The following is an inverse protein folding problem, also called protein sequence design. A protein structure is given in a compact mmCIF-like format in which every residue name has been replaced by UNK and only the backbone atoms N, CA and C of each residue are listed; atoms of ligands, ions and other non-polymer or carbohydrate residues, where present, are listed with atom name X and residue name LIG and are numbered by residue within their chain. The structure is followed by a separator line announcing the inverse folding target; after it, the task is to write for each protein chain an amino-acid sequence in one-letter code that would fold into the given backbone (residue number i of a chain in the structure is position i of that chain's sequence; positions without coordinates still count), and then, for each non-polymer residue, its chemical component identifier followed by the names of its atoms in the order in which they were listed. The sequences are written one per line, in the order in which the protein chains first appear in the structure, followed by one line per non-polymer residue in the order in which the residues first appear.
data_IF_183296816550
#
_entry.id   IF_183296816550
#
_cell.length_a   1.000
_cell.length_b   1.000
_cell.length_c   1.000
_cell.angle_alpha   90.00
_cell.angle_beta   90.00
_cell.angle_gamma   90.00
#
_symmetry.space_group_name_H-M   'P 1'
#
loop_
_entity.id
_entity.type
_entity.pdbx_description
1 polymer ?
#
# COMPACT_ATOMS: atom_id res chain seq x y z
N UNK A 1 12.73 -22.46 -14.12
CA UNK A 1 13.27 -21.28 -14.43
C UNK A 1 11.90 -19.61 -14.03
N UNK A 2 11.94 -18.72 -13.40
CA UNK A 2 10.93 -18.04 -12.53
C UNK A 2 10.12 -17.61 -13.29
N UNK A 3 9.14 -18.06 -13.37
CA UNK A 3 7.68 -17.44 -13.79
C UNK A 3 7.13 -16.39 -12.83
N UNK A 4 7.86 -15.43 -12.64
CA UNK A 4 7.24 -13.99 -12.05
C UNK A 4 6.35 -13.21 -12.86
N UNK A 5 5.17 -14.22 -13.23
CA UNK A 5 4.27 -13.10 -13.58
C UNK A 5 3.55 -12.11 -13.21
N UNK A 6 4.52 -10.83 -13.20
CA UNK A 6 3.90 -9.54 -12.97
C UNK A 6 2.57 -8.92 -13.43
N UNK A 7 1.33 -10.02 -13.37
CA UNK A 7 0.16 -9.54 -13.50
C UNK A 7 -0.34 -9.00 -12.30
N UNK A 8 -0.24 -8.81 -11.35
CA UNK A 8 -0.27 -8.74 -9.82
C UNK A 8 -0.72 -7.31 -9.33
N UNK A 9 -0.41 -6.30 -10.67
CA UNK A 9 -1.28 -4.53 -10.54
C UNK A 9 -2.08 -4.41 -10.89
N UNK A 10 -3.04 -5.53 -10.33
CA UNK A 10 -4.75 -4.67 -10.51
C UNK A 10 -5.66 -5.37 -9.11
N UNK A 11 -5.78 -5.19 -8.32
CA UNK A 11 -6.57 -5.93 -7.10
C UNK A 11 -8.01 -6.12 -7.95
N UNK A 12 -7.59 -7.30 -8.22
CA UNK A 12 -8.92 -8.45 -8.90
C UNK A 12 -9.98 -8.42 -8.05
N UNK A 13 -9.56 -8.42 -6.66
CA UNK A 13 -10.90 -8.90 -5.69
C UNK A 13 -10.68 -7.69 -4.85
N UNK A 14 -12.21 -7.36 -4.13
CA UNK A 14 -12.00 -6.60 -2.88
C UNK A 14 -11.54 -7.42 -1.89
N UNK A 15 -11.47 -8.75 -1.34
CA UNK A 15 -10.17 -9.39 -0.55
C UNK A 15 -8.56 -8.69 -0.53
N UNK A 16 -8.38 -8.83 -2.14
CA UNK A 16 -7.20 -8.32 -2.04
C UNK A 16 -6.71 -6.93 -1.80
N UNK A 17 -8.00 -5.70 -1.79
CA UNK A 17 -7.91 -4.63 -1.86
C UNK A 17 -7.96 -4.54 -0.19
N UNK A 18 -8.47 -5.27 0.86
CA UNK A 18 -8.40 -5.09 2.20
C UNK A 18 -7.45 -5.87 2.46
N UNK A 19 -6.56 -7.09 2.35
CA UNK A 19 -5.88 -7.11 2.80
C UNK A 19 -4.50 -5.98 2.19
N UNK A 20 -4.23 -5.34 0.89
CA UNK A 20 -3.14 -4.66 0.79
C UNK A 20 -3.48 -3.37 1.92
N UNK A 21 -5.01 -2.70 2.12
CA UNK A 21 -4.98 -1.75 2.76
C UNK A 21 -4.50 -2.23 4.37
N UNK A 22 -4.96 -3.16 4.78
CA UNK A 22 -4.57 -3.64 6.06
C UNK A 22 -2.89 -3.65 6.04
N UNK A 23 -1.81 -3.86 5.18
CA UNK A 23 -0.82 -4.03 4.91
C UNK A 23 -0.22 -2.29 5.32
N UNK A 24 -1.31 -1.40 4.18
CA UNK A 24 -0.40 -0.04 3.99
C UNK A 24 -0.98 0.56 5.11
N UNK A 25 -1.97 0.29 5.97
CA UNK A 25 -2.61 0.79 7.06
C UNK A 25 -1.37 0.71 8.35
N UNK A 26 -0.36 -0.64 8.56
CA UNK A 26 0.44 -0.48 9.37
C UNK A 26 1.98 0.18 8.94
N UNK A 27 1.78 -0.01 7.92
CA UNK A 27 3.05 0.74 7.37
C UNK A 27 2.90 2.55 7.61
N UNK A 28 1.47 3.21 7.68
CA UNK A 28 1.59 4.56 7.06
C UNK A 28 1.82 5.00 8.89
N UNK A 29 0.58 4.15 10.04
CA UNK A 29 0.72 4.60 11.27
C UNK A 29 2.08 5.05 11.85
N UNK A 30 3.30 3.68 11.73
CA UNK A 30 4.69 3.90 12.05
C UNK A 30 5.38 4.97 11.36
N UNK A 31 5.29 5.79 10.19
CA UNK A 31 5.45 6.49 9.20
C UNK A 31 4.68 8.57 9.87
N UNK A 32 3.52 8.07 9.79
CA UNK A 32 2.69 9.26 10.03
C UNK A 32 1.80 9.00 11.97
N UNK A 33 2.83 9.47 12.80
CA UNK A 33 2.27 9.38 13.79
C UNK A 33 1.26 10.63 14.56
N UNK A 34 0.46 10.28 14.04
CA UNK A 34 -0.89 11.01 14.52
C UNK A 34 -2.10 11.14 13.30
N UNK A 35 -1.67 10.60 11.95
CA UNK A 35 -2.70 10.56 10.94
C UNK A 35 -2.56 9.22 10.46
N UNK A 36 -3.91 8.76 10.51
CA UNK A 36 -4.77 7.05 10.01
C UNK A 36 -4.53 7.19 8.39
N UNK A 37 -3.99 6.15 8.34
CA UNK A 37 -4.67 5.61 6.86
C UNK A 37 -6.29 6.06 6.33
N UNK A 38 -7.19 5.73 7.35
CA UNK A 38 -8.48 5.92 7.38
C UNK A 38 -8.76 7.77 7.15
N UNK A 39 -8.42 8.58 7.64
CA UNK A 39 -8.07 9.61 7.99
C UNK A 39 -8.05 9.73 6.32
N UNK A 40 -6.97 9.62 5.80
CA UNK A 40 -6.23 10.60 4.25
C UNK A 40 -7.40 9.74 3.44
N UNK A 41 -8.50 8.27 3.62
CA UNK A 41 -9.09 8.05 2.52
C UNK A 41 -10.46 8.85 2.96
N UNK A 42 -10.91 9.18 3.98
CA UNK A 42 -11.80 10.35 3.99
C UNK A 42 -11.12 11.51 3.09
N UNK A 43 -10.35 11.70 3.65
CA UNK A 43 -9.95 13.23 2.28
C UNK A 43 -9.85 12.92 1.17
N UNK A 44 -9.13 11.68 0.58
CA UNK A 44 -9.01 11.13 -0.78
C UNK A 44 -10.35 11.69 -1.77
N UNK A 45 -11.65 11.51 -0.85
CA UNK A 45 -12.89 12.19 -1.65
C UNK A 45 -12.90 13.30 -2.19
N UNK A 46 -12.35 14.52 -1.78
CA UNK A 46 -11.79 16.00 -1.73
C UNK A 46 -10.91 16.16 -2.72
N UNK A 47 -9.38 14.86 -2.29
CA UNK A 47 -8.55 16.10 -2.65
C UNK A 47 -7.71 14.95 -3.76
N UNK A 48 -7.12 15.29 -5.05
CA UNK A 48 -6.72 14.23 -5.78
C UNK A 48 -5.31 14.00 -5.74
N UNK A 49 -4.80 14.89 -4.65
CA UNK A 49 -3.16 14.36 -4.34
C UNK A 49 -3.88 13.53 -3.00
N UNK A 50 -4.79 13.47 -2.74
CA UNK A 50 -4.65 12.17 -1.52
C UNK A 50 -4.97 10.84 -2.61
N UNK A 51 -6.00 10.79 -3.49
CA UNK A 51 -6.08 9.78 -4.46
C UNK A 51 -4.96 9.39 -4.82
N UNK A 52 -3.85 10.46 -5.43
CA UNK A 52 -2.60 10.02 -5.97
C UNK A 52 -2.09 9.00 -4.99
N UNK A 53 -2.22 9.10 -3.87
CA UNK A 53 -1.16 9.17 -2.35
C UNK A 53 -1.78 7.55 -2.23
N UNK A 54 -3.04 7.43 -2.22
CA UNK A 54 -3.71 6.33 -2.14
C UNK A 54 -3.05 4.96 -2.96
N UNK A 55 -3.07 5.38 -4.33
CA UNK A 55 -3.11 4.63 -5.23
C UNK A 55 -1.44 4.14 -5.06
N UNK A 56 -0.61 5.44 -4.87
CA UNK A 56 1.01 5.12 -4.81
C UNK A 56 1.02 4.05 -3.22
N UNK A 57 0.80 4.29 -2.37
CA UNK A 57 0.36 3.26 -1.33
C UNK A 57 0.17 1.99 -1.51
N UNK A 58 -1.02 1.62 -2.28
CA UNK A 58 -1.33 0.37 -2.52
C UNK A 58 -0.49 -0.48 -3.26
N UNK A 59 0.45 0.54 -4.61
CA UNK A 59 0.82 0.02 -5.20
C UNK A 59 2.46 -0.38 -4.71
N UNK A 60 3.20 0.40 -3.42
CA UNK A 60 4.19 -0.33 -2.42
C UNK A 60 3.50 -1.48 -2.03
N UNK A 61 2.15 -1.43 -1.55
CA UNK A 61 2.02 -2.42 -0.83
C UNK A 61 1.72 -3.96 -1.48
N UNK A 62 0.97 -4.00 -2.78
CA UNK A 62 1.79 -4.89 -3.76
C UNK A 62 3.17 -4.87 -3.91
N UNK A 63 3.78 -4.80 -4.14
CA UNK A 63 5.12 -4.57 -4.26
C UNK A 63 5.83 -5.35 -3.07
N UNK A 64 5.58 -5.20 -2.20
CA UNK A 64 5.44 -5.15 -0.83
C UNK A 64 5.45 -6.86 -0.43
N UNK A 65 4.10 -6.97 -0.70
CA UNK A 65 3.20 -8.42 -0.81
C UNK A 65 3.91 -9.54 -1.60
N UNK A 66 4.21 -8.89 -3.22
CA UNK A 66 5.55 -9.89 -4.05
C UNK A 66 6.44 -10.25 -3.60
N UNK A 67 7.57 -9.59 -2.61
CA UNK A 67 8.36 -9.67 -2.54
C UNK A 67 8.21 -10.70 -1.09
N UNK A 68 8.89 -12.22 -1.59
CA UNK A 68 9.39 -12.82 -0.24
C UNK A 68 10.41 -12.32 0.47
N UNK A 69 10.62 -11.32 1.50
CA UNK A 69 10.74 -11.55 2.89
C UNK A 69 12.31 -10.93 2.74
N UNK A 70 12.99 -10.22 2.04
CA UNK A 70 14.46 -10.25 1.93
C UNK A 70 14.12 -8.51 2.45
N UNK A 71 14.39 -8.24 3.83
CA UNK A 71 14.89 -6.83 4.60
C UNK A 71 14.59 -5.67 4.28
N UNK A 72 13.81 -5.00 5.48
CA UNK A 72 14.38 -3.76 6.00
C UNK A 72 15.97 -3.42 6.84
N UNK A 73 16.43 -2.68 6.96
CA UNK A 73 16.07 -1.54 6.89
C UNK A 73 16.42 -0.27 6.03
N UNK A 74 15.78 0.77 5.78
CA UNK A 74 15.91 2.33 6.16
C UNK A 74 17.68 2.65 6.71
N UNK A 75 18.46 3.10 5.94
CA UNK A 75 19.83 3.93 6.83
C UNK A 75 19.94 4.43 5.42
N UNK A 76 20.99 5.68 5.49
CA UNK A 76 20.83 6.95 6.09
C UNK A 76 20.72 8.09 5.66
#
# INVERSE_FOLDING_TARGET
MLSNSHDFIRPANASDRAYLESLVRAEYDRTHPGETFDDMKRRMSFSREDQGLYRDWIALAAARAAQPAKAKPIAA
#
